data_IF_271076073124
#
_entry.id   IF_271076073124
#
_cell.length_a   1.000
_cell.length_b   1.000
_cell.length_c   1.000
_cell.angle_alpha   90.00
_cell.angle_beta   90.00
_cell.angle_gamma   90.00
#
_symmetry.space_group_name_H-M   'P 1'
#
loop_
_entity.id
_entity.type
_entity.pdbx_description
1 polymer ?
#
# COMPACT_ATOMS: atom_id res chain seq x y z
N UNK A 1 23.32 32.09 -19.99
CA UNK A 1 22.99 32.41 -18.65
C UNK A 1 22.03 31.62 -19.01
N UNK A 2 21.61 30.02 -18.01
CA UNK A 2 20.30 29.13 -18.44
C UNK A 2 19.95 29.04 -16.69
N UNK A 3 18.64 29.59 -16.57
CA UNK A 3 18.12 30.28 -15.32
C UNK A 3 17.67 28.52 -14.98
N UNK A 4 18.21 27.77 -14.09
CA UNK A 4 18.01 26.35 -12.79
C UNK A 4 16.50 26.94 -12.90
N UNK A 5 15.37 26.24 -13.03
CA UNK A 5 14.20 26.16 -12.24
C UNK A 5 13.91 25.86 -11.04
N UNK A 6 14.19 26.49 -10.07
CA UNK A 6 14.30 25.68 -8.36
C UNK A 6 13.29 24.90 -8.21
N UNK A 7 13.28 23.17 -8.17
CA UNK A 7 12.30 22.37 -7.94
C UNK A 7 11.64 22.40 -6.58
N UNK A 8 10.20 22.98 -6.78
CA UNK A 8 9.63 23.07 -5.64
C UNK A 8 8.98 21.96 -5.43
N UNK A 9 8.88 21.53 -4.07
CA UNK A 9 8.28 20.56 -3.29
C UNK A 9 7.00 20.19 -3.80
N UNK A 10 6.11 21.16 -4.15
CA UNK A 10 4.68 21.36 -4.55
C UNK A 10 4.86 20.44 -6.14
N UNK A 11 5.87 20.50 -6.89
CA UNK A 11 5.94 19.72 -8.24
C UNK A 11 6.47 18.16 -7.44
N UNK A 12 6.56 17.62 -6.64
CA UNK A 12 7.11 16.39 -5.72
C UNK A 12 5.92 15.95 -5.30
N UNK A 13 4.88 16.36 -4.93
CA UNK A 13 3.34 16.37 -4.37
C UNK A 13 2.32 16.34 -5.79
N UNK A 14 2.66 17.19 -6.72
CA UNK A 14 1.72 16.74 -7.98
C UNK A 14 2.50 15.67 -8.81
N UNK A 15 3.41 15.20 -8.63
CA UNK A 15 3.79 13.82 -9.58
C UNK A 15 4.05 12.62 -8.55
N UNK A 16 3.41 12.99 -7.58
CA UNK A 16 3.03 11.80 -6.24
C UNK A 16 1.64 11.25 -6.91
N UNK A 17 0.90 12.38 -7.14
CA UNK A 17 -0.31 12.42 -7.21
C UNK A 17 -0.47 11.80 -8.94
N UNK A 18 0.14 12.27 -9.72
CA UNK A 18 0.42 11.72 -10.94
C UNK A 18 0.96 10.20 -11.34
N UNK A 19 1.83 9.78 -10.74
CA UNK A 19 2.38 8.62 -10.38
C UNK A 19 1.10 7.56 -10.12
N UNK A 20 0.45 7.68 -9.01
CA UNK A 20 -0.32 7.16 -7.97
C UNK A 20 -2.08 7.35 -9.46
N UNK A 21 -2.18 7.86 -10.06
CA UNK A 21 -3.15 8.61 -11.21
C UNK A 21 -4.15 7.84 -12.11
N UNK A 22 -3.29 5.82 -12.23
CA UNK A 22 -3.90 5.08 -13.31
C UNK A 22 -4.24 3.83 -12.18
N UNK A 23 -5.73 4.13 -12.09
CA UNK A 23 -6.45 2.80 -12.10
C UNK A 23 -6.54 2.43 -10.23
N UNK A 24 -7.58 2.48 -9.90
CA UNK A 24 -7.45 1.84 -7.88
C UNK A 24 -6.65 0.37 -8.05
N UNK A 25 -5.57 0.28 -8.53
CA UNK A 25 -5.43 -1.15 -8.40
C UNK A 25 -5.14 -1.43 -6.61
N UNK A 26 -5.50 -2.73 -6.31
CA UNK A 26 -5.65 -3.26 -4.56
C UNK A 26 -4.89 -4.38 -4.56
N UNK A 27 -4.07 -4.38 -4.01
CA UNK A 27 -3.05 -5.85 -3.58
C UNK A 27 -3.73 -6.52 -2.40
N UNK A 28 -4.42 -7.73 -2.17
CA UNK A 28 -5.56 -8.58 -1.52
C UNK A 28 -4.45 -9.78 -1.54
N UNK A 29 -4.68 -10.22 -0.34
CA UNK A 29 -3.98 -11.60 0.38
C UNK A 29 -5.33 -12.36 0.42
N UNK A 30 -5.35 -13.34 -0.37
CA UNK A 30 -7.01 -14.03 0.20
C UNK A 30 -6.01 -15.78 -0.60
N UNK A 31 -7.44 -16.94 -0.37
CA UNK A 31 -7.47 -18.61 -0.41
C UNK A 31 -7.30 -18.32 -1.73
N UNK A 32 -7.12 -19.02 -2.72
CA UNK A 32 -8.02 -19.89 -3.87
C UNK A 32 -8.89 -20.87 -3.40
N UNK A 33 -10.20 -20.49 -3.54
CA UNK A 33 -11.29 -21.06 -3.18
C UNK A 33 -11.97 -22.57 -4.13
N UNK A 34 -11.48 -21.91 -5.48
CA UNK A 34 -12.31 -22.31 -6.72
C UNK A 34 -11.14 -22.24 -7.81
N UNK A 35 -10.87 -23.39 -8.73
CA UNK A 35 -10.55 -23.11 -10.05
C UNK A 35 -11.28 -23.87 -10.79
N UNK A 36 -11.52 -23.17 -12.04
CA UNK A 36 -12.23 -23.85 -13.31
C UNK A 36 -11.26 -24.07 -14.21
N UNK A 37 -11.82 -24.41 -15.54
CA UNK A 37 -10.53 -24.74 -16.54
C UNK A 37 -10.14 -23.61 -17.35
N UNK A 38 -10.74 -21.89 -17.44
CA UNK A 38 -10.13 -20.72 -17.72
C UNK A 38 -10.21 -19.33 -16.70
N UNK A 39 -10.54 -19.88 -15.08
CA UNK A 39 -10.92 -18.90 -14.19
C UNK A 39 -10.60 -19.39 -13.07
N UNK A 40 -10.42 -18.71 -12.08
CA UNK A 40 -10.33 -19.43 -10.28
C UNK A 40 -10.95 -18.80 -9.87
N UNK A 41 -11.50 -18.33 -8.32
CA UNK A 41 -11.55 -17.14 -7.39
C UNK A 41 -10.43 -17.38 -6.12
N UNK A 42 -10.67 -16.50 -5.60
CA UNK A 42 -10.17 -15.81 -4.23
C UNK A 42 -11.17 -15.40 -3.63
N UNK A 43 -11.02 -16.08 -2.25
CA UNK A 43 -11.83 -15.57 -1.26
C UNK A 43 -13.79 -15.52 -2.04
N UNK A 44 -14.09 -16.27 -2.95
CA UNK A 44 -15.09 -16.30 -3.39
C UNK A 44 -16.16 -15.14 -3.79
N UNK A 45 -14.78 -14.48 -3.73
CA UNK A 45 -15.57 -12.79 -4.27
C UNK A 45 -14.67 -12.35 -5.25
N UNK A 46 -13.22 -12.67 -5.37
CA UNK A 46 -12.52 -11.84 -6.55
C UNK A 46 -12.27 -12.95 -7.72
N UNK A 47 -12.93 -12.90 -8.80
CA UNK A 47 -12.67 -13.16 -9.81
C UNK A 47 -11.35 -13.41 -10.69
N UNK A 48 -10.40 -14.05 -10.73
CA UNK A 48 -9.31 -14.35 -11.92
C UNK A 48 -9.28 -15.44 -13.13
N UNK A 49 -8.12 -14.58 -13.72
CA UNK A 49 -8.16 -16.03 -15.21
C UNK A 49 -7.00 -15.97 -15.32
N UNK A 50 -6.56 -17.00 -16.14
CA UNK A 50 -4.89 -18.04 -16.24
C UNK A 50 -3.93 -17.15 -16.70
N UNK A 51 -4.27 -15.69 -17.09
CA UNK A 51 -3.17 -15.48 -17.48
C UNK A 51 -2.48 -13.67 -17.19
N UNK A 52 -3.77 -14.25 -15.43
CA UNK A 52 -3.27 -13.12 -14.87
C UNK A 52 -2.42 -14.04 -13.75
N UNK A 53 -1.57 -15.25 -13.80
CA UNK A 53 -0.98 -15.97 -12.73
C UNK A 53 0.47 -15.71 -13.41
N UNK A 54 0.88 -15.27 -12.48
CA UNK A 54 2.70 -14.85 -12.55
C UNK A 54 3.31 -15.89 -12.73
N UNK A 55 4.53 -16.09 -13.52
CA UNK A 55 5.07 -17.23 -13.48
C UNK A 55 4.83 -18.60 -14.13
N UNK A 56 3.20 -18.54 -14.35
CA UNK A 56 2.57 -19.53 -14.92
C UNK A 56 1.96 -21.09 -13.96
N UNK A 57 2.44 -20.38 -13.19
CA UNK A 57 2.55 -21.90 -11.64
C UNK A 57 0.99 -22.23 -11.71
N UNK A 58 0.81 -23.45 -11.71
CA UNK A 58 -0.40 -24.08 -11.09
C UNK A 58 -0.76 -23.69 -9.93
N UNK A 59 -1.87 -23.50 -9.76
CA UNK A 59 -2.40 -22.88 -8.25
C UNK A 59 -3.33 -24.22 -8.02
N UNK A 60 -3.10 -24.27 -6.50
CA UNK A 60 -4.62 -25.16 -5.87
C UNK A 60 -5.36 -24.58 -4.89
N UNK A 61 -6.28 -25.29 -5.04
CA UNK A 61 -7.52 -24.90 -4.05
C UNK A 61 -6.71 -25.20 -2.53
N UNK A 62 -7.16 -24.17 -2.03
CA UNK A 62 -6.40 -23.79 -0.63
C UNK A 62 -5.29 -23.19 -0.73
N UNK A 63 -4.32 -22.96 -1.49
CA UNK A 63 -3.10 -21.49 -1.72
C UNK A 63 -3.59 -20.62 -1.51
N UNK A 64 -2.54 -19.96 -0.42
CA UNK A 64 -2.48 -18.71 -0.41
C UNK A 64 -2.44 -17.67 -1.50
N UNK A 65 -2.07 -16.75 -2.10
CA UNK A 65 -2.13 -15.81 -3.15
C UNK A 65 -2.21 -14.40 -3.01
N UNK A 66 -0.99 -13.58 -3.72
CA UNK A 66 -1.44 -12.41 -3.47
C UNK A 66 -2.04 -11.91 -4.49
N UNK A 67 -3.26 -11.21 -4.84
CA UNK A 67 -3.87 -10.44 -5.79
C UNK A 67 -4.04 -9.21 -5.80
N UNK A 68 -3.71 -8.48 -6.78
CA UNK A 68 -3.67 -7.38 -7.79
C UNK A 68 -5.03 -7.61 -7.87
N UNK A 69 -6.01 -6.53 -7.74
CA UNK A 69 -7.48 -6.32 -8.11
C UNK A 69 -7.85 -5.13 -8.62
N UNK A 70 -8.64 -4.81 -9.63
CA UNK A 70 -9.16 -3.61 -9.83
C UNK A 70 -10.85 -3.94 -9.64
N UNK A 71 -11.76 -3.10 -9.58
CA UNK A 71 -13.31 -3.17 -9.72
C UNK A 71 -13.60 -3.10 -11.28
N UNK A 72 -14.46 -4.24 -11.07
CA UNK A 72 -14.98 -4.93 -12.95
C UNK A 72 -15.82 -3.52 -12.89
N UNK A 73 -16.09 -2.38 -13.80
CA UNK A 73 -17.04 -1.79 -14.03
C UNK A 73 -18.12 -2.54 -14.77
N UNK A 74 -18.12 -3.50 -15.06
CA UNK A 74 -19.60 -4.23 -15.49
C UNK A 74 -20.27 -4.91 -14.55
N UNK A 75 -19.52 -5.58 -13.95
CA UNK A 75 -20.68 -6.66 -12.65
C UNK A 75 -20.18 -6.06 -11.59
N UNK A 76 -19.38 -4.69 -10.89
CA UNK A 76 -19.01 -4.09 -9.83
C UNK A 76 -18.75 -4.98 -8.75
N UNK A 77 -17.89 -6.14 -9.38
CA UNK A 77 -17.33 -7.21 -8.34
C UNK A 77 -15.84 -6.75 -8.65
N UNK A 78 -14.86 -7.76 -8.06
CA UNK A 78 -13.97 -7.81 -7.71
C UNK A 78 -12.76 -8.45 -8.79
N UNK A 79 -11.85 -8.29 -10.07
CA UNK A 79 -11.27 -8.58 -10.93
C UNK A 79 -9.97 -8.67 -10.77
N UNK A 80 -9.13 -9.86 -10.37
CA UNK A 80 -7.22 -9.95 -9.94
C UNK A 80 -6.76 -9.52 -11.43
N UNK A 81 -6.09 -8.89 -11.70
CA UNK A 81 -5.34 -8.51 -12.85
C UNK A 81 -4.30 -8.96 -12.68
N UNK A 82 -3.48 -9.19 -11.58
CA UNK A 82 -2.14 -10.32 -10.98
C UNK A 82 -2.17 -10.79 -10.21
N UNK A 83 -2.02 -12.41 -9.88
CA UNK A 83 -2.40 -12.91 -8.98
C UNK A 83 -0.72 -13.61 -8.94
N UNK A 84 0.13 -13.55 -7.65
CA UNK A 84 1.23 -13.97 -7.12
C UNK A 84 1.03 -15.47 -6.12
N UNK A 85 1.45 -16.66 -6.48
CA UNK A 85 1.00 -17.45 -5.79
C UNK A 85 2.60 -17.18 -4.47
N UNK A 86 2.08 -17.50 -3.05
CA UNK A 86 2.82 -17.53 -2.18
C UNK A 86 3.19 -18.87 -2.19
N UNK A 87 4.91 -19.03 -2.38
CA UNK A 87 5.56 -20.21 -2.41
C UNK A 87 5.67 -20.45 -1.24
N UNK A 88 5.20 -21.40 -0.33
CA UNK A 88 5.84 -22.51 1.19
C UNK A 88 7.21 -23.21 0.10
N UNK A 89 7.90 -22.76 -0.17
CA UNK A 89 9.49 -23.71 -1.01
C UNK A 89 9.80 -24.57 0.46
N UNK A 90 9.06 -25.76 0.47
CA UNK A 90 10.20 -26.53 0.89
C UNK A 90 10.87 -27.28 0.15
N UNK A 91 12.53 -27.32 0.12
CA UNK A 91 13.10 -27.65 -0.60
C UNK A 91 13.62 -28.60 -1.75
N UNK A 92 13.79 -28.47 -2.99
CA UNK A 92 15.16 -28.74 -3.54
C UNK A 92 15.80 -28.22 -4.39
N UNK A 93 17.05 -28.52 -4.31
CA UNK A 93 18.33 -28.41 -5.22
C UNK A 93 18.56 -27.96 -6.08
N UNK A 94 19.54 -26.69 -6.68
CA UNK A 94 20.96 -26.55 -7.26
C UNK A 94 21.03 -25.63 -6.88
N UNK A 95 22.70 -24.81 -7.29
CA UNK A 95 23.06 -23.58 -6.92
C UNK A 95 23.54 -22.72 -8.00
N UNK A 96 22.97 -21.78 -8.34
CA UNK A 96 24.24 -20.87 -9.08
C UNK A 96 24.10 -18.91 -9.00
N UNK A 97 24.89 -18.85 -7.83
CA UNK A 97 25.35 -17.28 -8.30
C UNK A 97 24.09 -16.06 -7.79
N UNK A 98 23.65 -15.54 -6.86
CA UNK A 98 23.82 -14.66 -6.38
C UNK A 98 23.57 -14.41 -4.90
N UNK A 99 23.93 -14.71 -3.69
CA UNK A 99 23.95 -14.93 -2.43
C UNK A 99 22.87 -13.68 -1.62
N UNK A 100 22.24 -13.06 -2.27
CA UNK A 100 21.26 -11.83 -1.62
C UNK A 100 19.88 -12.18 -1.76
N UNK A 101 19.59 -13.38 -2.64
CA UNK A 101 17.94 -13.12 -2.82
C UNK A 101 17.42 -14.69 -2.31
N UNK A 102 18.17 -15.26 -1.30
CA UNK A 102 17.23 -16.31 -0.86
C UNK A 102 17.17 -16.02 0.78
N UNK A 103 15.56 -16.80 0.70
CA UNK A 103 14.22 -16.51 1.29
C UNK A 103 13.85 -15.38 1.97
N UNK A 104 13.67 -14.28 0.90
CA UNK A 104 12.47 -13.25 1.73
C UNK A 104 11.17 -13.80 1.30
N UNK A 105 10.14 -13.99 2.42
CA UNK A 105 9.24 -14.29 2.65
C UNK A 105 8.92 -12.84 2.27
N UNK A 106 7.40 -12.68 2.24
CA UNK A 106 6.38 -11.94 2.04
C UNK A 106 5.11 -12.04 3.25
N UNK A 107 4.97 -10.71 4.00
CA UNK A 107 4.22 -10.63 5.26
C UNK A 107 3.29 -9.05 5.09
N UNK A 108 1.97 -9.69 5.91
CA UNK A 108 0.66 -8.99 5.42
C UNK A 108 0.84 -8.36 7.49
N UNK A 109 0.38 -7.19 7.64
CA UNK A 109 0.27 -6.88 8.54
C UNK A 109 0.05 -5.45 8.96
N UNK A 110 -0.21 -5.12 10.18
CA UNK A 110 -0.52 -3.41 10.61
C UNK A 110 1.03 -3.05 11.68
N UNK A 111 0.97 -1.98 11.18
CA UNK A 111 1.92 -0.98 11.76
C UNK A 111 1.94 -0.91 13.75
N UNK A 112 2.62 -1.54 14.64
CA UNK A 112 2.22 -1.69 15.80
C UNK A 112 3.03 -0.63 16.98
N UNK A 113 4.47 -0.09 16.33
CA UNK A 113 4.93 0.61 16.94
C UNK A 113 5.31 1.49 15.66
N UNK A 114 6.05 2.84 16.08
CA UNK A 114 7.06 3.72 15.16
C UNK A 114 8.01 4.40 15.93
N UNK A 115 9.42 4.26 15.62
CA UNK A 115 10.81 5.08 16.34
C UNK A 115 10.96 6.07 15.30
N UNK A 116 11.91 6.88 15.39
CA UNK A 116 12.95 7.55 14.31
C UNK A 116 13.38 6.91 13.01
N UNK A 117 13.60 5.47 13.77
CA UNK A 117 14.71 4.60 12.82
C UNK A 117 14.12 3.86 12.62
N UNK A 118 12.90 3.44 12.61
CA UNK A 118 12.22 2.03 12.18
C UNK A 118 10.90 1.80 12.56
N UNK A 119 10.14 0.47 13.38
CA UNK A 119 9.10 0.32 13.61
C UNK A 119 9.06 -1.26 13.58
N UNK A 120 7.70 -1.59 14.15
CA UNK A 120 7.69 -2.76 14.16
C UNK A 120 6.09 -2.92 13.16
N UNK A 121 5.99 -4.38 12.59
CA UNK A 121 4.81 -5.01 12.09
C UNK A 121 4.58 -6.16 12.50
N UNK A 122 2.90 -6.30 13.19
CA UNK A 122 2.29 -7.12 14.17
C UNK A 122 3.09 -7.47 15.49
N UNK A 123 4.15 -6.68 16.09
CA UNK A 123 4.85 -6.32 17.14
C UNK A 123 5.83 -7.75 17.21
N UNK A 124 6.75 -7.71 16.20
CA UNK A 124 7.73 -9.02 15.82
C UNK A 124 8.25 -8.70 14.94
N UNK A 125 8.06 -8.34 13.44
CA UNK A 125 8.88 -8.07 12.75
C UNK A 125 9.28 -6.64 12.54
N UNK A 126 10.91 -6.48 12.92
CA UNK A 126 11.46 -5.39 12.97
C UNK A 126 11.46 -4.68 11.18
N UNK A 127 11.25 -3.09 10.89
CA UNK A 127 12.04 -2.41 9.77
C UNK A 127 12.63 -1.24 10.01
N UNK A 128 13.19 -1.39 9.31
CA UNK A 128 14.09 -0.06 9.35
C UNK A 128 13.09 1.19 8.49
N UNK A 129 13.52 2.29 8.34
CA UNK A 129 12.91 3.50 7.96
C UNK A 129 13.34 3.49 5.85
N UNK A 130 14.42 3.25 6.10
CA UNK A 130 15.12 3.15 4.92
C UNK A 130 14.39 2.09 3.85
N UNK A 131 13.86 1.32 4.59
CA UNK A 131 12.87 0.10 3.60
C UNK A 131 12.06 0.21 3.76
N UNK A 132 11.80 1.12 4.04
CA UNK A 132 10.09 2.03 3.80
C UNK A 132 9.94 2.37 2.17
N UNK A 133 8.93 2.19 2.09
CA UNK A 133 8.95 3.06 0.33
C UNK A 133 8.66 4.45 0.43
N UNK A 134 9.42 5.21 -0.69
CA UNK A 134 10.40 6.08 -0.32
C UNK A 134 8.72 7.52 -0.33
N UNK A 135 7.58 7.56 -0.64
CA UNK A 135 6.21 8.29 -0.61
C UNK A 135 5.50 7.58 -0.13
N UNK A 136 5.77 6.64 0.91
CA UNK A 136 4.97 6.63 2.19
C UNK A 136 5.79 6.95 3.41
N UNK A 137 5.17 7.78 4.25
CA UNK A 137 5.08 8.00 5.69
C UNK A 137 3.99 7.03 6.45
N UNK A 138 4.52 6.36 7.06
CA UNK A 138 4.31 5.07 8.21
C UNK A 138 3.73 5.61 8.99
N UNK A 139 2.40 5.26 9.86
CA UNK A 139 1.91 5.62 10.84
C UNK A 139 1.22 4.39 11.71
N UNK A 140 1.47 4.37 12.69
CA UNK A 140 1.06 3.50 13.86
C UNK A 140 -0.73 2.85 13.30
N UNK A 141 -0.72 1.49 12.95
CA UNK A 141 -2.30 1.44 12.59
C UNK A 141 -2.28 0.72 10.99
N UNK A 142 -0.89 1.69 10.88
CA UNK A 142 -1.36 1.51 8.66
C UNK A 142 -1.10 -0.37 8.70
N UNK A 143 -1.97 -0.28 7.72
CA UNK A 143 -1.85 -1.87 7.01
C UNK A 143 -0.61 -2.15 5.49
N UNK A 144 0.01 -2.71 5.72
CA UNK A 144 1.74 -2.73 4.71
C UNK A 144 1.69 -4.14 4.39
N UNK A 145 2.06 -4.30 3.44
CA UNK A 145 3.03 -5.80 2.82
C UNK A 145 4.59 -5.26 3.24
N UNK A 146 4.90 -6.55 3.88
CA UNK A 146 6.19 -6.42 3.58
C UNK A 146 7.13 -7.32 3.30
N UNK A 147 8.25 -7.57 2.45
CA UNK A 147 9.36 -8.60 2.29
C UNK A 147 10.46 -8.36 3.33
N UNK A 148 10.38 -9.92 4.38
CA UNK A 148 11.35 -10.52 5.33
C UNK A 148 12.06 -11.60 4.87
N UNK A 149 12.90 -11.53 6.02
CA UNK A 149 13.82 -12.35 6.41
C UNK A 149 14.06 -12.24 7.83
N UNK A 150 14.40 -14.34 7.97
CA UNK A 150 14.71 -14.07 9.60
C UNK A 150 16.40 -14.56 9.40
N UNK A 151 16.43 -13.21 10.62
CA UNK A 151 18.01 -13.36 10.30
C UNK A 151 18.77 -14.85 11.63
N UNK A 152 19.44 -15.22 10.72
CA UNK A 152 20.41 -16.54 11.03
C UNK A 152 21.09 -16.29 12.53
N UNK A 153 21.36 -15.30 12.93
CA UNK A 153 22.51 -14.91 14.17
C UNK A 153 21.38 -14.56 15.41
N UNK A 154 20.18 -13.23 15.13
CA UNK A 154 19.40 -13.01 16.20
C UNK A 154 18.05 -13.94 16.37
N UNK A 155 18.08 -14.76 15.30
CA UNK A 155 16.46 -15.12 15.25
C UNK A 155 15.49 -14.22 15.30
N UNK A 156 15.69 -13.30 14.68
CA UNK A 156 14.66 -12.13 14.76
C UNK A 156 13.71 -11.97 13.48
N UNK A 157 13.29 -11.86 13.11
CA UNK A 157 12.30 -10.87 12.12
C UNK A 157 12.67 -9.81 11.41
N UNK A 158 13.27 -9.33 10.39
CA UNK A 158 13.92 -8.27 10.09
C UNK A 158 12.91 -8.53 8.08
N UNK A 159 12.41 -6.70 7.98
CA UNK A 159 11.69 -6.81 6.99
C UNK A 159 12.54 -5.88 6.29
N UNK A 160 12.85 -6.25 4.77
CA UNK A 160 13.46 -5.15 4.02
C UNK A 160 13.06 -4.64 2.70
N UNK A 161 11.46 -4.43 3.34
CA UNK A 161 10.94 -3.65 1.58
C UNK A 161 9.38 -3.70 2.70
N UNK A 162 9.04 -2.83 2.92
CA UNK A 162 7.87 -2.02 3.63
C UNK A 162 7.19 -1.23 2.44
N UNK A 163 5.44 -1.43 2.03
CA UNK A 163 4.90 -0.71 1.10
C UNK A 163 3.38 -1.02 2.09
N UNK A 164 2.53 0.45 1.88
CA UNK A 164 0.86 0.19 2.46
C UNK A 164 0.32 -0.93 1.40
N UNK A 165 -0.49 -1.98 1.98
CA UNK A 165 -1.42 -2.69 1.46
C UNK A 165 -2.09 -2.41 0.75
N UNK A 166 -3.03 -1.50 0.72
CA UNK A 166 -4.17 -1.04 -0.05
C UNK A 166 -3.89 0.36 -0.29
N UNK A 167 -4.08 0.87 -1.27
CA UNK A 167 -3.90 2.77 -1.36
C UNK A 167 -4.88 3.02 -2.34
N UNK A 168 -5.64 4.39 -2.45
CA UNK A 168 -6.26 4.85 -3.62
C UNK A 168 -6.14 6.53 -3.32
N UNK A 169 -6.18 7.11 -5.03
CA UNK A 169 -5.94 8.30 -4.94
C UNK A 169 -7.61 8.91 -4.86
N UNK A 170 -8.21 9.74 -4.34
CA UNK A 170 -9.23 10.38 -4.03
C UNK A 170 -9.37 11.88 -4.30
N UNK A 171 -10.15 12.47 -5.40
CA UNK A 171 -9.68 13.65 -6.02
C UNK A 171 -10.87 14.75 -5.83
N UNK A 172 -11.20 16.18 -5.48
CA UNK A 172 -12.15 17.02 -5.39
C UNK A 172 -12.92 16.93 -4.12
N UNK A 173 -12.77 15.94 -3.28
CA UNK A 173 -13.58 15.73 -2.04
C UNK A 173 -12.95 16.96 -0.65
N UNK A 174 -13.94 17.03 0.10
CA UNK A 174 -14.08 18.02 0.72
C UNK A 174 -13.39 17.83 2.51
N UNK A 175 -12.55 18.81 3.24
CA UNK A 175 -12.41 18.61 4.55
C UNK A 175 -13.66 18.91 5.10
N UNK A 176 -13.96 17.80 6.04
CA UNK A 176 -14.58 17.53 6.61
C UNK A 176 -15.20 17.98 7.61
N UNK A 177 -13.58 17.80 8.76
CA UNK A 177 -13.27 18.32 9.71
C UNK A 177 -11.86 18.52 10.05
N UNK A 178 -11.92 19.66 11.15
CA UNK A 178 -9.87 20.11 11.44
C UNK A 178 -10.25 20.44 13.36
N UNK A 179 -9.99 19.17 13.67
CA UNK A 179 -9.72 19.38 15.26
C UNK A 179 -8.18 19.29 15.98
N UNK A 180 -7.67 20.60 16.01
CA UNK A 180 -6.48 20.43 16.40
C UNK A 180 -5.97 19.91 15.43
N UNK A 181 -4.96 18.92 15.83
CA UNK A 181 -3.96 18.28 14.73
C UNK A 181 -4.49 17.23 13.60
N UNK A 182 -5.75 16.86 14.21
CA UNK A 182 -6.49 15.72 13.15
C UNK A 182 -7.72 16.00 12.47
N UNK A 183 -8.40 15.60 11.63
CA UNK A 183 -9.41 16.03 10.62
C UNK A 183 -9.87 14.64 10.00
N UNK A 184 -11.07 15.01 9.55
CA UNK A 184 -11.62 14.19 8.57
C UNK A 184 -11.83 14.63 7.07
N UNK A 185 -11.54 14.01 6.23
CA UNK A 185 -11.80 15.01 4.57
C UNK A 185 -13.48 13.53 3.96
N UNK A 186 -14.12 13.92 3.58
CA UNK A 186 -15.04 13.06 2.96
C UNK A 186 -16.11 12.19 4.11
N UNK A 187 -15.96 12.93 5.36
CA UNK A 187 -16.35 11.95 6.48
C UNK A 187 -15.92 10.33 6.68
N UNK A 188 -15.49 10.16 5.77
CA UNK A 188 -14.55 8.65 5.59
C UNK A 188 -13.39 8.73 5.70
N UNK A 189 -12.43 9.80 5.44
CA UNK A 189 -10.83 9.50 5.36
C UNK A 189 -10.54 10.47 6.80
N UNK A 190 -9.59 9.72 7.54
CA UNK A 190 -9.20 10.25 8.62
C UNK A 190 -7.83 10.96 8.02
N UNK A 191 -7.21 11.76 8.81
CA UNK A 191 -5.89 12.66 8.71
C UNK A 191 -5.34 12.79 9.90
N UNK A 192 -3.51 12.91 10.45
CA UNK A 192 -3.34 13.67 11.47
C UNK A 192 -2.39 14.55 10.72
N UNK A 193 -1.87 15.95 11.09
CA UNK A 193 -1.46 16.37 10.94
C UNK A 193 0.53 16.25 11.30
N UNK A 194 0.54 15.16 12.11
CA UNK A 194 1.73 14.66 12.08
C UNK A 194 2.49 13.49 11.24
N UNK A 195 1.77 13.41 10.90
CA UNK A 195 2.11 11.90 9.24
C UNK A 195 1.29 12.52 8.14
N UNK A 196 0.66 13.51 8.13
CA UNK A 196 0.18 14.19 6.66
C UNK A 196 1.46 15.05 5.91
N UNK A 197 1.27 14.48 4.26
CA UNK A 197 2.25 15.39 3.91
C UNK A 197 1.38 16.91 3.13
N UNK A 198 2.29 17.64 2.92
CA UNK A 198 1.46 19.42 2.99
C UNK A 198 1.89 19.99 1.83
N UNK A 199 1.76 21.10 0.84
CA UNK A 199 2.14 21.79 0.12
C UNK A 199 2.60 22.68 0.95
N UNK A 200 4.10 23.50 0.88
CA UNK A 200 4.51 24.48 1.67
C UNK A 200 3.48 25.71 1.80
N UNK A 201 3.26 25.84 2.77
CA UNK A 201 1.99 27.15 3.46
C UNK A 201 0.87 26.75 3.69
N UNK A 202 0.97 25.69 3.35
CA UNK A 202 -0.98 25.44 2.86
C UNK A 202 -1.22 24.65 4.63
N UNK A 203 -2.30 25.34 5.04
CA UNK A 203 -3.18 24.53 6.19
C UNK A 203 -4.43 24.41 6.27
N UNK A 204 -4.36 23.04 6.59
CA UNK A 204 -5.98 22.12 5.98
C UNK A 204 -7.14 23.23 7.06
N UNK A 205 -8.00 23.17 6.13
CA UNK A 205 -8.96 24.13 7.14
C UNK A 205 -10.54 23.27 6.58
N UNK A 206 -11.76 23.37 7.36
CA UNK A 206 -12.81 23.17 7.07
C UNK A 206 -13.37 23.95 5.81
N UNK A 207 -13.78 22.80 4.78
CA UNK A 207 -14.43 23.12 3.56
C UNK A 207 -13.31 23.29 2.40
N UNK A 208 -12.09 23.35 2.70
CA UNK A 208 -11.24 23.00 1.90
C UNK A 208 -11.86 22.30 0.77
N UNK A 209 -11.75 21.94 -0.42
CA UNK A 209 -11.20 20.73 -1.79
C UNK A 209 -9.80 20.62 -1.63
N UNK A 210 -9.64 19.33 -1.86
CA UNK A 210 -8.21 18.92 -1.54
C UNK A 210 -8.72 17.78 -2.59
N UNK A 211 -7.20 17.15 -3.34
CA UNK A 211 -7.16 16.02 -3.83
C UNK A 211 -6.09 15.21 -2.48
N UNK A 212 -6.15 13.41 -2.48
CA UNK A 212 -5.67 12.91 -1.60
C UNK A 212 -4.90 10.97 -2.21
N UNK A 213 -3.82 10.98 -1.45
CA UNK A 213 -3.72 9.84 -1.47
C UNK A 213 -4.34 9.31 0.32
N UNK A 214 -5.27 8.11 0.29
CA UNK A 214 -4.98 7.31 1.12
C UNK A 214 -4.68 6.19 0.84
N UNK A 215 -4.44 5.52 2.70
CA UNK A 215 -4.10 3.67 2.78
C UNK A 215 -4.67 3.51 3.71
N UNK A 216 -4.80 1.80 3.87
CA UNK A 216 -5.96 1.33 4.73
C UNK A 216 -5.23 1.36 5.85
N UNK A 217 -5.92 1.90 7.07
CA UNK A 217 -4.87 2.36 8.51
C UNK A 217 -6.29 2.07 9.49
N UNK A 218 -5.73 1.26 10.98
CA UNK A 218 -6.77 1.17 11.60
C UNK A 218 -6.42 1.71 12.70
N UNK A 219 -5.67 2.94 12.64
CA UNK A 219 -5.38 3.88 13.56
C UNK A 219 -6.87 4.72 14.28
N UNK A 220 -8.10 4.71 13.72
CA UNK A 220 -9.25 5.46 13.91
C UNK A 220 -9.95 4.48 13.49
N UNK A 221 -11.79 5.19 13.68
CA UNK A 221 -12.54 4.42 13.38
C UNK A 221 -13.09 4.33 12.04
N UNK A 222 -12.00 4.81 10.85
CA UNK A 222 -11.87 5.15 9.83
C UNK A 222 -10.81 4.15 8.98
N UNK A 223 -11.44 3.56 7.78
CA UNK A 223 -10.72 2.45 7.25
C UNK A 223 -9.47 3.17 6.31
N UNK A 224 -9.76 4.27 6.02
CA UNK A 224 -8.75 5.40 5.30
C UNK A 224 -7.98 5.94 5.81
N UNK A 225 -6.54 6.24 5.86
CA UNK A 225 -5.79 7.44 6.44
C UNK A 225 -5.03 8.37 5.31
N UNK A 226 -4.99 9.77 5.03
CA UNK A 226 -4.59 10.12 3.74
C UNK A 226 -3.28 10.63 4.45
N UNK A 227 -2.65 10.22 2.93
CA UNK A 227 -1.05 10.69 3.32
C UNK A 227 -0.40 12.03 3.01
N UNK A 228 -1.64 12.69 2.04
CA UNK A 228 -0.93 14.10 1.61
C UNK A 228 -2.32 15.24 1.60
N UNK A 229 -2.53 15.96 1.53
CA UNK A 229 -3.45 16.97 0.87
C UNK A 229 -2.89 17.88 0.29
N UNK A 230 -3.84 18.19 -0.88
CA UNK A 230 -3.46 18.45 -2.14
C UNK A 230 -4.63 19.74 -2.45
N UNK A 231 -4.63 21.16 -1.96
CA UNK A 231 -5.77 22.03 -2.47
C UNK A 231 -5.92 22.02 -3.73
N UNK A 232 -7.33 21.91 -4.14
CA UNK A 232 -7.28 21.98 -5.70
C UNK A 232 -7.60 23.13 -5.98
N UNK A 233 -7.15 24.25 -6.83
CA UNK A 233 -6.86 25.43 -7.28
C UNK A 233 -8.52 25.83 -7.68
N UNK A 234 -9.40 26.55 -7.52
CA UNK A 234 -10.38 27.10 -7.89
C UNK A 234 -9.99 28.08 -9.02
N UNK A 235 -10.00 27.35 -10.33
CA UNK A 235 -9.64 28.34 -11.03
C UNK A 235 -11.04 29.59 -11.57
N UNK A 236 -10.95 30.95 -10.90
CA UNK A 236 -11.84 31.24 -11.12
C UNK A 236 -12.55 31.89 -12.52
#
# INVERSE_FOLDING_TARGET
MTKMRDGRPLDRLVLLLRVWSDKELKSVQGVVTRLCHDYGMIDDTIVFTKDVVTKNILLAVGQVVIATVEEDKTSGGLKAVRVDAIQNTQEDSHPTCDASEVNKKTLIGSITSLSVDGGYINQNTYFAMQDVWEDFKPCEGDWVQAKYYINSTTWKTEAVAVRPLRYKQVNKVRISSVCGRTGTVDDSIFFTLDSLRLPDGYLPRRHDLVNTIVVESSQSCYIWRALCLVPVSQDG
#
